data_IF_333093027931
#
_entry.id   IF_333093027931
#
_cell.length_a   1.000
_cell.length_b   1.000
_cell.length_c   1.000
_cell.angle_alpha   90.00
_cell.angle_beta   90.00
_cell.angle_gamma   90.00
#
_symmetry.space_group_name_H-M   'P 1'
#
loop_
_entity.id
_entity.type
_entity.pdbx_description
1 polymer ?
#
# COMPACT_ATOMS: atom_id res chain seq x y z
N UNK A 1 12.48 15.44 9.02
CA UNK A 1 11.60 16.67 7.87
C UNK A 1 10.84 15.66 7.12
N UNK A 2 9.62 16.48 6.80
CA UNK A 2 8.66 15.91 5.50
C UNK A 2 9.18 15.88 4.02
N UNK A 3 9.03 14.49 3.82
CA UNK A 3 9.18 13.92 2.28
C UNK A 3 8.23 13.85 1.52
N UNK A 4 8.04 14.11 -0.02
CA UNK A 4 7.11 13.43 -0.88
C UNK A 4 7.05 12.11 -0.88
N UNK A 5 5.70 12.27 -0.03
CA UNK A 5 5.42 10.63 -0.61
C UNK A 5 4.50 10.29 -1.98
N UNK A 6 4.51 9.20 -2.83
CA UNK A 6 3.62 9.03 -3.85
C UNK A 6 2.90 7.76 -3.42
N UNK A 7 1.68 7.22 -4.06
CA UNK A 7 0.96 6.54 -4.04
C UNK A 7 1.79 5.14 -3.83
N UNK A 8 1.47 4.15 -2.59
CA UNK A 8 2.52 3.18 -2.38
C UNK A 8 1.49 2.50 -1.09
N UNK A 9 2.14 0.90 -1.51
CA UNK A 9 1.54 0.26 -0.28
C UNK A 9 2.89 0.00 0.79
N UNK A 10 2.68 0.20 2.31
CA UNK A 10 3.78 -0.14 3.11
C UNK A 10 3.51 -1.26 4.04
N UNK A 11 4.26 -1.62 4.51
CA UNK A 11 3.96 -3.04 4.91
C UNK A 11 5.23 -2.91 5.89
N UNK A 12 5.24 -3.49 7.37
CA UNK A 12 6.36 -4.03 7.69
C UNK A 12 6.18 -5.07 7.97
N UNK A 13 7.62 -6.39 8.05
CA UNK A 13 7.88 -7.38 8.53
C UNK A 13 8.03 -7.56 9.89
N UNK A 14 8.87 -6.45 10.81
CA UNK A 14 9.03 -6.01 11.71
C UNK A 14 9.38 -4.92 11.88
N UNK A 15 9.20 -4.30 13.47
CA UNK A 15 8.80 -3.25 14.28
C UNK A 15 7.92 -2.59 13.68
N UNK A 16 7.71 -0.98 14.38
CA UNK A 16 6.49 -0.43 14.04
C UNK A 16 6.89 1.21 13.48
N UNK A 17 6.09 1.86 12.69
CA UNK A 17 6.56 3.17 12.46
C UNK A 17 5.54 4.15 12.57
N UNK A 18 5.68 5.25 12.86
CA UNK A 18 4.66 6.12 13.16
C UNK A 18 5.22 7.09 12.01
N UNK A 19 3.99 7.87 11.33
CA UNK A 19 4.29 8.23 10.19
C UNK A 19 3.35 9.67 11.08
N UNK A 20 3.81 10.59 10.38
CA UNK A 20 2.95 12.19 10.76
C UNK A 20 2.48 13.02 9.50
N UNK A 21 1.35 13.37 9.22
CA UNK A 21 0.79 14.22 8.16
C UNK A 21 0.31 15.47 8.65
N UNK A 22 0.41 16.53 8.60
CA UNK A 22 0.41 17.22 9.50
C UNK A 22 -0.03 17.53 10.47
N UNK A 23 -1.03 17.56 11.90
CA UNK A 23 -0.87 17.10 12.94
C UNK A 23 -1.62 15.70 13.36
N UNK A 24 -1.63 14.81 12.53
CA UNK A 24 -2.27 13.79 12.69
C UNK A 24 -0.98 12.91 12.87
N UNK A 25 -1.21 11.69 13.60
CA UNK A 25 -0.16 10.54 13.38
C UNK A 25 -0.76 9.34 13.42
N UNK A 26 0.07 8.67 12.45
CA UNK A 26 -0.51 7.24 12.16
C UNK A 26 0.74 6.41 12.49
N UNK A 27 -0.01 5.28 13.29
CA UNK A 27 1.15 3.79 13.67
C UNK A 27 0.63 2.54 12.94
N UNK A 28 1.65 2.35 12.33
CA UNK A 28 1.93 0.93 11.61
C UNK A 28 2.26 -0.19 12.08
N UNK A 29 2.20 -1.51 12.34
CA UNK A 29 3.40 -2.66 13.00
C UNK A 29 3.09 -3.80 11.84
N UNK A 30 3.45 -4.98 12.38
CA UNK A 30 3.43 -5.98 11.10
C UNK A 30 1.93 -6.58 11.01
N UNK A 31 0.95 -5.94 11.74
CA UNK A 31 -0.55 -6.35 11.79
C UNK A 31 -1.10 -5.87 10.80
N UNK A 32 -0.57 -4.54 10.54
CA UNK A 32 -1.33 -3.60 9.58
C UNK A 32 -0.50 -3.29 8.76
N UNK A 33 -1.11 -2.51 7.65
CA UNK A 33 -0.93 -1.45 6.54
C UNK A 33 -1.23 -0.11 6.42
N UNK A 34 -0.02 0.24 5.92
CA UNK A 34 -0.28 1.59 5.29
C UNK A 34 -0.67 1.79 3.77
N UNK A 35 -1.78 2.79 3.34
CA UNK A 35 -1.70 3.32 1.76
C UNK A 35 -1.81 4.46 1.78
N UNK A 36 -0.87 5.01 0.80
CA UNK A 36 -0.56 6.55 0.66
C UNK A 36 -1.56 6.41 -0.54
N UNK A 37 -2.63 7.04 -1.01
CA UNK A 37 -2.99 6.90 -1.91
C UNK A 37 -3.30 8.43 -3.02
N UNK A 38 -2.68 9.43 -2.18
CA UNK A 38 -2.24 10.67 -2.96
C UNK A 38 -1.01 11.47 -2.99
N UNK A 39 -0.23 11.96 -3.53
CA UNK A 39 1.36 12.80 -2.79
C UNK A 39 0.64 13.65 -2.19
N UNK A 40 1.95 13.09 -1.42
CA UNK A 40 2.08 14.39 0.31
C UNK A 40 3.09 14.10 0.87
N UNK A 41 3.11 15.39 1.81
CA UNK A 41 4.22 15.55 2.13
C UNK A 41 3.75 15.12 3.73
N UNK A 42 4.96 13.87 4.17
CA UNK A 42 4.49 12.96 5.14
C UNK A 42 6.29 12.91 6.03
N UNK A 43 6.20 12.74 7.57
CA UNK A 43 7.10 12.58 7.77
C UNK A 43 7.18 11.38 8.77
N UNK A 44 8.11 10.24 8.82
CA UNK A 44 8.03 9.03 9.77
C UNK A 44 9.03 8.91 10.11
N UNK A 45 8.47 7.99 11.39
CA UNK A 45 9.99 7.86 12.71
C UNK A 45 10.04 6.62 13.14
N UNK A 46 10.79 4.97 12.67
CA UNK A 46 10.78 4.22 13.11
C UNK A 46 10.94 3.99 14.45
N UNK A 47 9.92 3.25 15.63
CA UNK A 47 9.92 2.78 16.74
C UNK A 47 10.35 1.49 17.01
N UNK A 48 11.00 1.79 18.03
CA UNK A 48 11.26 0.45 18.50
C UNK A 48 12.74 -0.29 17.79
N UNK A 49 13.38 0.19 16.81
CA UNK A 49 14.61 -0.66 15.93
C UNK A 49 15.82 -0.09 16.67
N UNK A 50 16.30 -1.19 16.45
CA UNK A 50 17.97 -1.35 16.91
C UNK A 50 18.37 -1.96 16.07
N UNK A 51 20.29 -2.30 16.59
CA UNK A 51 20.72 -3.24 15.65
C UNK A 51 20.31 -4.80 15.62
N UNK A 52 19.75 -5.34 16.96
CA UNK A 52 19.13 -6.64 16.93
C UNK A 52 18.02 -6.47 17.12
N UNK A 53 17.26 -5.96 16.71
CA UNK A 53 15.60 -6.07 16.20
C UNK A 53 15.52 -4.97 15.40
N UNK A 54 16.19 -4.88 13.85
CA UNK A 54 16.30 -3.60 13.15
C UNK A 54 14.80 -3.82 12.29
N UNK A 55 14.00 -2.64 11.95
CA UNK A 55 13.00 -2.61 10.99
C UNK A 55 13.25 -3.21 9.70
N UNK A 56 12.11 -3.87 9.16
CA UNK A 56 12.34 -4.47 7.94
C UNK A 56 10.53 -4.12 7.34
N UNK A 57 11.15 -3.77 6.33
CA UNK A 57 9.72 -3.15 5.63
C UNK A 57 9.59 -3.53 3.58
N UNK A 58 7.93 -3.35 3.75
CA UNK A 58 8.46 -3.20 2.18
C UNK A 58 7.56 -2.22 1.35
N UNK A 59 8.08 -1.71 0.13
CA UNK A 59 6.89 -0.64 -0.27
C UNK A 59 6.88 -1.12 -1.47
N UNK A 60 5.53 -1.09 -1.41
CA UNK A 60 4.89 -1.23 -3.07
C UNK A 60 4.47 0.16 -3.91
N UNK A 61 5.16 0.67 -4.72
CA UNK A 61 4.70 1.20 -5.56
C UNK A 61 3.24 1.13 -6.23
N UNK A 62 1.95 2.21 -6.13
CA UNK A 62 0.80 2.08 -7.06
C UNK A 62 0.77 2.74 -8.16
N UNK A 63 0.88 2.46 -9.12
CA UNK A 63 0.80 2.61 -10.61
C UNK A 63 -0.58 2.96 -11.05
N UNK A 64 -1.19 4.02 -11.00
CA UNK A 64 -2.64 4.64 -11.17
C UNK A 64 -3.11 3.95 -12.33
N UNK A 65 -1.91 3.36 -13.46
CA UNK A 65 -2.97 2.81 -14.49
C UNK A 65 -3.24 1.30 -14.31
N UNK A 66 -2.47 0.72 -13.32
CA UNK A 66 -2.70 -0.75 -12.33
C UNK A 66 -4.28 -0.84 -12.01
N UNK A 67 -4.23 0.24 -11.04
CA UNK A 67 -5.63 0.63 -10.75
C UNK A 67 -6.78 0.89 -11.69
N UNK A 68 -6.67 1.43 -12.71
CA UNK A 68 -7.64 1.70 -13.93
C UNK A 68 -7.90 0.55 -14.49
N UNK A 69 -7.25 -0.11 -14.56
CA UNK A 69 -7.30 -1.52 -15.32
C UNK A 69 -8.28 -2.57 -14.55
N UNK A 70 -7.93 -2.78 -13.20
CA UNK A 70 -8.45 -3.68 -12.03
C UNK A 70 -10.31 -3.23 -11.78
N UNK A 71 -10.36 -1.68 -12.48
CA UNK A 71 -11.81 -1.42 -12.15
C UNK A 71 -12.29 -1.33 -13.61
N UNK A 72 -11.71 -1.08 -14.17
CA UNK A 72 -12.50 -1.66 -15.58
C UNK A 72 -12.37 -3.11 -16.20
N UNK A 73 -12.25 -4.39 -15.60
CA UNK A 73 -11.88 -5.26 -15.62
C UNK A 73 -13.15 -6.10 -14.12
N UNK A 74 -13.25 -5.37 -13.10
CA UNK A 74 -13.90 -6.43 -11.78
C UNK A 74 -15.05 -5.05 -11.95
N UNK A 75 -15.01 -4.03 -11.97
CA UNK A 75 -16.50 -2.86 -12.49
C UNK A 75 -16.20 -2.00 -10.79
N UNK A 76 -16.69 -1.57 -10.73
CA UNK A 76 -17.26 -0.59 -9.44
C UNK A 76 -16.79 -1.45 -8.32
N UNK A 77 -15.86 -1.04 -7.11
CA UNK A 77 -16.23 -1.88 -5.99
C UNK A 77 -16.17 -0.59 -4.93
N UNK A 78 -17.35 -0.51 -4.55
CA UNK A 78 -17.80 0.27 -3.63
C UNK A 78 -18.00 1.78 -4.12
N UNK A 79 -18.52 2.72 -2.89
CA UNK A 79 -18.39 4.12 -3.60
C UNK A 79 -17.63 5.14 -3.47
N UNK A 80 -16.74 5.94 -4.41
CA UNK A 80 -15.84 7.07 -4.48
C UNK A 80 -16.64 7.89 -3.04
N UNK A 81 -16.00 7.90 -1.93
CA UNK A 81 -16.55 8.72 -1.18
C UNK A 81 -15.60 10.08 -0.99
N UNK A 82 -15.97 11.54 -1.16
CA UNK A 82 -14.96 12.54 -1.30
C UNK A 82 -14.33 13.08 0.30
N UNK A 83 -13.55 11.76 0.58
CA UNK A 83 -13.19 11.79 2.51
C UNK A 83 -12.17 11.21 2.36
N UNK A 84 -11.52 11.67 2.89
CA UNK A 84 -10.06 11.74 4.04
C UNK A 84 -8.80 11.97 3.29
N UNK A 85 -7.59 11.74 3.97
CA UNK A 85 -6.66 11.92 3.86
C UNK A 85 -5.38 11.63 2.51
N UNK A 86 -5.79 11.03 1.74
CA UNK A 86 -4.89 10.36 0.86
C UNK A 86 -4.07 9.24 1.78
N UNK A 87 -4.08 9.18 3.18
CA UNK A 87 -3.41 8.25 3.66
C UNK A 87 -4.17 7.31 4.83
N UNK A 88 -4.22 6.16 4.49
CA UNK A 88 -5.00 5.14 6.03
C UNK A 88 -4.30 4.16 6.50
N UNK A 89 -4.47 3.55 7.64
CA UNK A 89 -3.73 2.44 7.87
C UNK A 89 -5.11 1.58 8.07
N UNK A 90 -4.97 0.21 7.70
CA UNK A 90 -5.62 -1.15 8.01
C UNK A 90 -5.14 -2.44 8.62
N UNK A 91 -6.28 -3.23 8.83
CA UNK A 91 -6.10 -4.63 9.29
C UNK A 91 -5.33 -5.35 8.32
N UNK A 92 -4.42 -6.03 8.05
CA UNK A 92 -3.80 -7.21 7.18
C UNK A 92 -4.64 -8.07 7.48
N UNK A 93 -5.58 -8.59 5.96
CA UNK A 93 -5.93 -10.11 5.74
C UNK A 93 -5.05 -10.88 6.14
N UNK A 94 -5.67 -12.17 5.85
CA UNK A 94 -4.69 -13.60 5.44
C UNK A 94 -4.67 -13.42 4.01
N UNK A 95 -5.42 -13.31 3.33
CA UNK A 95 -5.05 -13.48 1.32
C UNK A 95 -4.22 -12.54 1.29
N UNK A 96 -4.43 -11.11 1.71
CA UNK A 96 -3.31 -9.77 1.59
C UNK A 96 -2.15 -10.34 1.75
N UNK A 97 -1.98 -10.83 2.98
CA UNK A 97 -0.74 -11.41 3.84
C UNK A 97 0.33 -12.63 2.99
N UNK A 98 -0.98 -13.36 2.12
CA UNK A 98 -0.65 -14.51 1.19
C UNK A 98 -0.07 -14.07 0.34
N UNK A 99 -0.05 -12.81 -0.49
CA UNK A 99 -0.19 -12.51 -1.48
C UNK A 99 1.14 -11.65 -1.86
N UNK A 100 1.10 -11.16 -0.69
CA UNK A 100 2.47 -10.24 0.06
C UNK A 100 3.42 -11.33 -0.14
N UNK A 101 3.54 -12.58 1.09
CA UNK A 101 4.35 -13.19 1.40
C UNK A 101 4.87 -14.14 -0.59
N UNK A 102 3.90 -14.41 -1.61
CA UNK A 102 4.02 -15.16 -2.73
C UNK A 102 5.01 -13.99 -3.38
N UNK A 103 4.50 -12.84 -3.51
CA UNK A 103 5.39 -11.87 -4.26
C UNK A 103 6.95 -11.75 -4.09
N UNK A 104 6.98 -11.32 -2.66
CA UNK A 104 8.52 -11.61 -2.02
C UNK A 104 9.25 -12.82 -2.26
N UNK A 105 8.61 -14.13 -1.88
CA UNK A 105 9.31 -15.43 -2.52
C UNK A 105 10.02 -15.41 -3.72
N UNK A 106 9.12 -14.60 -4.96
CA UNK A 106 9.83 -14.72 -6.02
C UNK A 106 11.45 -14.28 -6.02
N UNK A 107 12.12 -13.39 -5.17
CA UNK A 107 13.18 -13.41 -5.15
C UNK A 107 14.21 -14.90 -5.04
N UNK A 108 13.47 -15.75 -4.73
CA UNK A 108 14.27 -16.99 -4.58
C UNK A 108 14.54 -17.64 -6.01
N UNK A 109 13.96 -16.76 -6.92
CA UNK A 109 13.35 -17.39 -8.52
C UNK A 109 13.26 -16.49 -9.26
N UNK A 110 14.20 -15.96 -9.83
CA UNK A 110 13.92 -14.40 -10.34
C UNK A 110 13.87 -14.70 -11.86
N UNK A 111 13.91 -16.15 -12.16
CA UNK A 111 13.28 -15.88 -13.71
C UNK A 111 11.77 -15.73 -13.63
N UNK A 112 10.88 -16.10 -12.44
CA UNK A 112 9.54 -16.29 -12.85
C UNK A 112 9.09 -14.58 -12.08
N UNK A 113 9.45 -13.58 -12.11
CA UNK A 113 9.96 -12.74 -11.82
C UNK A 113 9.28 -11.82 -12.73
N UNK A 114 9.55 -11.60 -14.41
CA UNK A 114 8.49 -10.84 -14.98
C UNK A 114 7.32 -11.46 -15.55
N UNK A 115 7.01 -12.83 -15.24
CA UNK A 115 5.90 -13.13 -15.60
C UNK A 115 5.22 -12.98 -14.12
N UNK A 116 5.56 -13.69 -13.15
CA UNK A 116 4.47 -13.82 -11.68
C UNK A 116 4.34 -12.88 -11.65
N UNK A 117 5.25 -11.84 -11.04
CA UNK A 117 5.10 -10.52 -10.67
C UNK A 117 4.00 -9.47 -10.50
N UNK A 118 4.12 -9.23 -11.89
CA UNK A 118 2.46 -8.64 -12.22
C UNK A 118 1.27 -8.91 -12.05
N UNK A 119 1.43 -10.00 -11.54
CA UNK A 119 0.19 -10.96 -11.52
C UNK A 119 -0.43 -10.83 -10.39
N UNK A 120 0.74 -11.36 -9.44
CA UNK A 120 0.39 -11.32 -8.16
C UNK A 120 0.80 -9.72 -7.50
N UNK A 121 0.72 -8.89 -8.11
CA UNK A 121 0.88 -7.73 -7.63
C UNK A 121 -0.70 -7.36 -8.23
N UNK A 122 -1.14 -7.52 -9.21
CA UNK A 122 -2.49 -7.49 -9.72
C UNK A 122 -3.55 -7.91 -8.59
N UNK A 123 -3.27 -9.29 -7.97
CA UNK A 123 -4.28 -9.60 -6.79
C UNK A 123 -3.86 -8.88 -5.60
N UNK A 124 -2.88 -8.04 -4.93
CA UNK A 124 -2.37 -7.62 -4.43
C UNK A 124 -3.47 -6.20 -4.01
N UNK A 125 -3.40 -5.60 -5.29
CA UNK A 125 -4.36 -3.88 -5.27
C UNK A 125 -5.66 -4.66 -5.84
N UNK A 126 -5.87 -5.87 -6.24
CA UNK A 126 -7.27 -6.39 -5.89
C UNK A 126 -8.06 -6.40 -5.02
N UNK A 127 -7.00 -7.08 -3.94
CA UNK A 127 -7.67 -7.25 -2.32
C UNK A 127 -7.29 -6.03 -2.10
N UNK A 128 -6.61 -4.92 -1.92
CA UNK A 128 -6.44 -3.90 -1.50
C UNK A 128 -8.23 -3.34 -1.89
N UNK A 129 -8.32 -3.06 -3.02
CA UNK A 129 -9.97 -2.42 -3.83
C UNK A 129 -11.00 -3.21 -2.88
N UNK A 130 -11.09 -4.50 -2.61
CA UNK A 130 -12.08 -4.89 -2.07
C UNK A 130 -12.24 -4.75 -0.03
N UNK A 131 -10.79 -4.37 -0.08
CA UNK A 131 -11.32 -3.89 1.37
C UNK A 131 -11.88 -2.94 2.24
N UNK A 132 -11.89 -2.51 3.34
CA UNK A 132 -12.62 -2.13 4.16
C UNK A 132 -12.59 -0.08 3.08
N UNK A 133 -11.08 -0.05 3.11
CA UNK A 133 -10.57 1.51 2.80
C UNK A 133 -10.62 1.48 1.08
N UNK A 134 -10.78 0.36 0.65
CA UNK A 134 -10.95 0.04 -1.06
C UNK A 134 -11.41 1.51 -2.03
N UNK A 135 -12.05 1.62 -1.43
CA UNK A 135 -12.71 2.84 -2.06
C UNK A 135 -11.90 4.10 -2.22
N UNK A 136 -11.15 4.55 -1.41
CA UNK A 136 -9.84 5.49 -0.86
C UNK A 136 -8.76 5.23 -2.52
N UNK A 137 -8.50 3.95 -2.44
CA UNK A 137 -7.96 3.52 -3.85
C UNK A 137 -8.11 4.60 -5.22
N UNK A 138 -9.54 4.50 -5.48
CA UNK A 138 -9.98 5.27 -6.54
C UNK A 138 -9.38 6.87 -6.83
N UNK A 139 -9.08 7.78 -5.42
CA UNK A 139 -8.33 8.91 -5.67
C UNK A 139 -7.31 8.42 -6.36
N UNK A 140 -6.50 7.69 -6.61
CA UNK A 140 -4.98 7.27 -7.37
C UNK A 140 -5.79 7.30 -9.36
N UNK A 141 -6.47 6.40 -9.41
CA UNK A 141 -7.34 6.73 -10.40
C UNK A 141 -7.73 7.87 -11.30
N UNK A 142 -8.62 8.67 -9.93
CA UNK A 142 -8.89 9.92 -10.09
C UNK A 142 -7.77 10.75 -10.75
N UNK A 143 -6.78 10.94 -10.03
CA UNK A 143 -5.67 12.12 -10.04
C UNK A 143 -4.86 11.81 -11.53
N UNK A 144 -5.14 10.25 -11.53
CA UNK A 144 -4.36 10.21 -12.85
C UNK A 144 -5.07 10.94 -14.22
N UNK A 145 -6.67 10.96 -14.15
CA UNK A 145 -7.36 11.01 -15.20
C UNK A 145 -7.44 12.89 -15.51
N UNK A 146 -7.28 13.02 -14.34
CA UNK A 146 -7.41 14.71 -14.43
C UNK A 146 -6.34 15.71 -15.21
N UNK A 147 -5.17 14.98 -15.10
CA UNK A 147 -3.83 14.97 -15.74
C UNK A 147 -3.57 14.60 -17.49
#
# INVERSE_FOLDING_TARGET
MPTLAHPALCILAQGSKAVHLGDERYVYDPLHYMVVSVAMPISGVYLDASPENPSLGIRLDIDPAEINNLIADAGPMGVPTASGRGLFVERLDPQLLDALIRLIRLLETPKDIPVLAPLIRREILYRLLRGKQGHRLYEIATVSYTH
#
